data_IF_384073945555
#
_entry.id   IF_384073945555
#
_cell.length_a   1.000
_cell.length_b   1.000
_cell.length_c   1.000
_cell.angle_alpha   90.00
_cell.angle_beta   90.00
_cell.angle_gamma   90.00
#
_symmetry.space_group_name_H-M   'P 1'
#
loop_
_entity.id
_entity.type
_entity.pdbx_description
1 polymer ?
#
# COMPACT_ATOMS: atom_id res chain seq x y z
N UNK A 1 0.18 3.92 6.36
CA UNK A 1 -0.81 3.52 6.31
C UNK A 1 -1.02 2.26 6.02
N UNK A 2 -0.70 1.93 5.11
CA UNK A 2 -0.49 0.41 3.67
C UNK A 2 -0.59 -0.26 4.77
N UNK A 3 0.36 -1.06 5.20
CA UNK A 3 1.39 -1.55 6.00
C UNK A 3 0.70 -2.42 7.15
N UNK A 4 0.11 -1.63 7.89
CA UNK A 4 -0.71 -1.49 9.31
C UNK A 4 -1.82 -2.09 9.10
N UNK A 5 -2.70 -1.42 7.92
CA UNK A 5 -3.78 -2.42 7.62
C UNK A 5 -3.89 -3.05 6.58
N UNK A 6 -2.93 -4.03 6.14
CA UNK A 6 -2.78 -5.01 5.53
C UNK A 6 -2.29 -6.62 6.24
N UNK A 7 -1.59 -5.93 7.61
CA UNK A 7 -1.32 -6.49 8.36
C UNK A 7 -2.87 -7.04 9.53
N UNK A 8 -3.44 -6.09 9.72
CA UNK A 8 -4.40 -6.21 10.55
C UNK A 8 -5.52 -7.39 9.97
N UNK A 9 -5.39 -6.55 8.48
CA UNK A 9 -7.06 -7.65 7.67
C UNK A 9 -6.05 -9.04 7.66
N UNK A 10 -5.10 -9.47 7.53
CA UNK A 10 -4.21 -10.69 7.33
C UNK A 10 -4.58 -11.26 8.22
N UNK A 11 -4.27 -10.60 9.73
CA UNK A 11 -4.69 -11.63 10.94
C UNK A 11 -6.12 -11.93 11.35
N UNK A 12 -6.83 -10.60 11.33
CA UNK A 12 -8.39 -10.86 10.85
C UNK A 12 -8.79 -11.93 10.39
N UNK A 13 -8.35 -11.93 9.31
CA UNK A 13 -9.29 -13.29 8.07
C UNK A 13 -8.36 -14.77 8.77
N UNK A 14 -7.08 -14.62 9.07
CA UNK A 14 -6.39 -15.38 9.75
C UNK A 14 -6.68 -16.49 10.91
N UNK A 15 -7.54 -15.14 11.41
CA UNK A 15 -8.21 -15.38 13.34
C UNK A 15 -9.43 -16.46 12.87
N UNK A 16 -10.88 -15.24 13.61
CA UNK A 16 -12.23 -16.33 14.10
C UNK A 16 -12.55 -15.75 12.71
N UNK A 17 -12.42 -14.72 12.16
CA UNK A 17 -13.02 -14.21 11.19
C UNK A 17 -12.96 -14.98 9.74
N UNK A 18 -12.50 -16.12 9.69
CA UNK A 18 -12.52 -17.60 8.64
C UNK A 18 -13.64 -18.00 8.97
N UNK A 19 -14.51 -17.95 10.22
CA UNK A 19 -15.66 -18.84 10.09
C UNK A 19 -16.86 -17.82 10.18
N UNK A 20 -16.71 -16.52 9.88
CA UNK A 20 -17.77 -15.58 9.25
C UNK A 20 -18.50 -16.16 8.47
N UNK A 21 -19.52 -16.42 8.18
CA UNK A 21 -20.52 -16.52 6.26
C UNK A 21 -20.44 -15.48 5.29
N UNK A 22 -20.22 -14.12 5.65
CA UNK A 22 -19.97 -13.18 4.65
C UNK A 22 -18.64 -12.44 3.86
N UNK A 23 -17.57 -13.14 5.38
CA UNK A 23 -15.99 -12.77 5.02
C UNK A 23 -15.65 -13.82 4.33
N UNK A 24 -16.66 -15.55 4.14
CA UNK A 24 -16.19 -16.77 3.54
C UNK A 24 -16.51 -16.35 2.15
N UNK A 25 -17.77 -15.76 1.65
CA UNK A 25 -18.32 -15.49 0.80
C UNK A 25 -17.55 -14.16 -0.14
N UNK A 26 -17.11 -13.12 0.74
CA UNK A 26 -16.07 -12.41 -0.07
C UNK A 26 -14.92 -13.11 -0.35
N UNK A 27 -14.15 -13.69 0.38
CA UNK A 27 -12.87 -14.06 0.32
C UNK A 27 -13.11 -15.84 -1.04
N UNK A 28 -14.21 -16.42 -1.16
CA UNK A 28 -14.34 -17.12 -1.98
C UNK A 28 -14.52 -16.33 -3.22
N UNK A 29 -15.45 -15.41 -3.54
CA UNK A 29 -15.26 -14.64 -4.35
C UNK A 29 -14.47 -13.73 -4.96
N UNK A 30 -13.86 -13.11 -4.65
CA UNK A 30 -12.38 -12.22 -4.99
C UNK A 30 -10.81 -13.27 -4.42
N UNK A 31 -10.95 -13.97 -4.11
CA UNK A 31 -9.83 -15.16 -3.79
C UNK A 31 -8.39 -14.02 -3.11
N UNK A 32 -7.25 -14.39 -3.34
CA UNK A 32 -6.03 -13.92 -3.03
C UNK A 32 -4.90 -13.53 -4.49
N UNK A 33 -4.33 -12.61 -4.16
CA UNK A 33 -3.63 -12.55 -4.84
C UNK A 33 -1.95 -13.08 -4.55
N UNK A 34 -1.02 -13.54 -5.37
CA UNK A 34 0.71 -13.95 -5.18
C UNK A 34 0.80 -13.63 -3.65
N UNK A 35 1.16 -12.27 -4.14
CA UNK A 35 1.79 -11.48 -2.76
C UNK A 35 0.70 -11.36 -1.27
N UNK A 36 -0.57 -11.46 -1.48
CA UNK A 36 -0.81 -12.21 -0.15
C UNK A 36 -0.83 -13.34 0.22
N UNK A 37 -1.64 -14.53 -0.76
CA UNK A 37 -1.05 -15.49 -0.54
C UNK A 37 0.48 -16.20 0.04
N UNK A 38 1.64 -15.53 -0.64
CA UNK A 38 2.55 -15.95 0.18
C UNK A 38 3.32 -15.28 1.55
N UNK A 39 2.93 -13.97 2.22
CA UNK A 39 2.32 -12.93 3.23
C UNK A 39 1.89 -14.24 4.03
N UNK A 40 0.40 -14.57 3.12
CA UNK A 40 -0.23 -15.34 4.92
C UNK A 40 0.32 -16.78 4.77
N UNK A 41 1.30 -17.37 3.79
CA UNK A 41 1.56 -18.55 4.21
C UNK A 41 3.06 -18.04 4.79
N UNK A 42 3.54 -17.32 5.17
CA UNK A 42 4.69 -16.81 6.46
C UNK A 42 3.68 -16.39 7.64
N UNK A 43 2.27 -16.65 7.81
CA UNK A 43 1.66 -16.03 9.06
C UNK A 43 1.26 -17.44 9.65
N UNK A 44 0.96 -17.63 10.85
CA UNK A 44 0.49 -18.80 11.75
C UNK A 44 -0.62 -19.00 11.36
N UNK A 45 -1.30 -19.84 10.64
CA UNK A 45 -2.78 -20.27 10.80
C UNK A 45 -2.75 -21.12 9.70
N UNK A 46 -1.98 -22.24 9.51
CA UNK A 46 -2.21 -22.40 8.24
C UNK A 46 -3.45 -23.60 7.47
N UNK A 47 -4.51 -23.98 8.90
CA UNK A 47 -5.50 -24.68 8.61
C UNK A 47 -6.47 -23.75 8.40
N UNK A 48 -6.43 -22.34 9.00
CA UNK A 48 -7.31 -21.68 8.38
C UNK A 48 -7.38 -20.88 7.12
N UNK A 49 -6.11 -20.88 6.93
CA UNK A 49 -5.68 -20.55 5.38
C UNK A 49 -6.18 -22.01 4.09
N UNK A 50 -5.96 -22.83 4.75
CA UNK A 50 -6.41 -24.10 3.85
C UNK A 50 -7.93 -23.81 3.78
N UNK A 51 -8.54 -23.93 5.04
CA UNK A 51 -10.22 -24.20 4.82
C UNK A 51 -10.52 -22.67 3.94
N UNK A 52 -10.00 -22.22 3.84
CA UNK A 52 -10.13 -20.49 3.09
C UNK A 52 -9.86 -20.95 1.52
N UNK A 53 -8.54 -21.80 1.39
CA UNK A 53 -8.49 -22.23 -0.04
C UNK A 53 -9.17 -22.81 -0.88
N UNK A 54 -9.74 -23.56 0.27
CA UNK A 54 -10.82 -25.23 -0.15
C UNK A 54 -11.82 -24.26 -0.53
N UNK A 55 -12.32 -23.69 -0.04
CA UNK A 55 -13.57 -23.26 -0.41
C UNK A 55 -13.76 -22.20 -2.07
N UNK A 56 -12.63 -21.79 -1.92
CA UNK A 56 -11.89 -20.49 -3.16
C UNK A 56 -11.64 -22.05 -4.00
N UNK A 57 -11.27 -22.83 -4.02
CA UNK A 57 -11.39 -23.85 -5.02
C UNK A 57 -12.65 -24.22 -5.33
N UNK A 58 -13.16 -24.34 -4.93
CA UNK A 58 -14.93 -25.41 -5.09
C UNK A 58 -15.32 -23.56 -5.79
N UNK A 59 -15.74 -22.60 -5.43
CA UNK A 59 -16.12 -21.54 -6.24
C UNK A 59 -15.50 -21.41 -7.16
N UNK A 60 -14.11 -21.57 -7.48
CA UNK A 60 -13.62 -21.45 -8.81
C UNK A 60 -13.50 -22.36 -9.79
N UNK A 61 -14.09 -23.60 -9.08
CA UNK A 61 -14.33 -25.02 -10.07
C UNK A 61 -15.60 -24.83 -10.60
N UNK A 62 -16.77 -24.35 -9.35
CA UNK A 62 -18.37 -23.75 -9.81
C UNK A 62 -18.08 -22.89 -11.08
N UNK A 63 -17.33 -22.06 -10.99
CA UNK A 63 -17.60 -20.92 -11.91
C UNK A 63 -16.95 -21.02 -13.34
N UNK A 64 -15.66 -21.95 -12.90
CA UNK A 64 -15.12 -21.47 -14.41
C UNK A 64 -15.60 -22.58 -14.89
N UNK A 65 -15.55 -24.19 -14.18
CA UNK A 65 -15.71 -25.34 -14.94
C UNK A 65 -16.92 -26.27 -14.83
N UNK A 66 -17.82 -25.08 -14.59
CA UNK A 66 -19.23 -25.86 -14.54
C UNK A 66 -19.75 -26.19 -15.78
N UNK A 67 -20.45 -27.77 -15.79
CA UNK A 67 -20.73 -27.92 -17.61
C UNK A 67 -21.49 -27.24 -17.71
N UNK A 68 -21.71 -26.14 -18.01
CA UNK A 68 -22.58 -24.98 -18.95
C UNK A 68 -21.72 -25.51 -20.70
N UNK A 69 -22.33 -26.49 -21.09
CA UNK A 69 -21.93 -27.18 -22.74
C UNK A 69 -21.68 -26.10 -23.66
N UNK A 70 -22.56 -24.58 -23.07
CA UNK A 70 -22.24 -23.16 -24.12
C UNK A 70 -21.28 -21.94 -23.90
N UNK A 71 -20.02 -22.38 -23.27
CA UNK A 71 -19.46 -20.94 -22.72
C UNK A 71 -18.34 -21.81 -23.65
N UNK A 72 -17.82 -20.71 -24.76
CA UNK A 72 -16.86 -20.42 -25.21
C UNK A 72 -15.78 -20.65 -24.76
N UNK A 73 -14.32 -21.34 -25.31
CA UNK A 73 -13.02 -21.00 -24.56
C UNK A 73 -13.03 -19.28 -24.01
N UNK A 74 -12.84 -18.68 -24.33
CA UNK A 74 -12.95 -17.13 -24.48
C UNK A 74 -13.71 -16.35 -23.29
N UNK A 75 -14.98 -17.09 -23.18
CA UNK A 75 -15.60 -16.45 -21.62
C UNK A 75 -15.02 -17.81 -20.36
N UNK A 76 -14.74 -18.75 -20.75
CA UNK A 76 -13.83 -19.30 -19.62
C UNK A 76 -12.57 -18.39 -19.14
N UNK A 77 -11.83 -18.05 -20.59
CA UNK A 77 -10.51 -17.00 -20.11
C UNK A 77 -11.02 -16.03 -19.12
N UNK A 78 -12.18 -15.23 -19.75
CA UNK A 78 -12.23 -13.96 -19.36
C UNK A 78 -13.37 -14.44 -17.72
N UNK A 79 -13.52 -15.45 -17.55
CA UNK A 79 -13.67 -15.72 -15.72
C UNK A 79 -12.58 -15.91 -14.81
N UNK A 80 -11.32 -16.66 -15.66
CA UNK A 80 -10.62 -17.10 -14.96
C UNK A 80 -9.71 -15.83 -14.77
N UNK A 81 -9.50 -14.66 -15.41
CA UNK A 81 -8.87 -13.59 -15.56
C UNK A 81 -9.83 -12.72 -14.13
N UNK A 82 -10.99 -12.54 -14.26
CA UNK A 82 -11.79 -11.96 -12.95
C UNK A 82 -11.51 -12.39 -11.64
N UNK A 83 -11.04 -13.72 -11.84
CA UNK A 83 -10.49 -13.84 -10.63
C UNK A 83 -9.34 -13.98 -10.00
N UNK A 84 -8.38 -14.13 -11.35
CA UNK A 84 -7.09 -13.44 -11.02
C UNK A 84 -6.72 -12.37 -10.50
N UNK A 85 -7.59 -10.99 -11.30
CA UNK A 85 -7.23 -10.02 -11.35
C UNK A 85 -7.67 -9.24 -10.06
N UNK A 86 -8.69 -10.11 -9.01
CA UNK A 86 -8.96 -9.79 -7.91
C UNK A 86 -8.56 -10.14 -6.33
N UNK A 87 -8.16 -9.50 -5.23
CA UNK A 87 -7.86 -9.88 -4.28
C UNK A 87 -8.93 -9.69 -3.14
N UNK A 88 -9.07 -10.50 -2.24
CA UNK A 88 -9.91 -9.77 -1.18
C UNK A 88 -9.02 -8.68 0.06
N UNK A 89 -7.73 -9.22 0.20
CA UNK A 89 -6.86 -8.40 0.74
C UNK A 89 -6.97 -6.82 0.67
N UNK A 90 -5.93 -7.06 -0.86
CA UNK A 90 -6.29 -5.36 -1.43
C UNK A 90 -7.06 -4.75 -1.69
N UNK A 91 -8.67 -4.95 -1.89
CA UNK A 91 -9.98 -4.63 -1.91
C UNK A 91 -9.93 -3.88 -0.27
N UNK A 92 -10.10 -4.84 0.90
CA UNK A 92 -9.94 -4.24 2.51
C UNK A 92 -9.08 -3.00 2.74
N UNK A 93 -7.80 -3.18 1.92
CA UNK A 93 -6.44 -2.33 1.84
C UNK A 93 -7.00 -0.67 1.61
N UNK A 94 -7.57 -1.24 0.35
CA UNK A 94 -8.08 0.17 -0.74
C UNK A 94 -9.09 0.69 -0.13
N UNK A 95 -10.09 0.15 0.41
CA UNK A 95 -11.31 0.58 1.75
C UNK A 95 -10.56 1.72 2.68
N UNK A 96 -9.92 0.81 3.17
CA UNK A 96 -9.39 1.06 4.68
C UNK A 96 -8.34 2.15 4.58
N UNK A 97 -7.35 2.63 3.49
CA UNK A 97 -6.41 3.72 3.26
C UNK A 97 -7.54 4.87 2.55
N UNK A 98 -8.59 4.68 1.80
CA UNK A 98 -9.42 5.32 1.15
C UNK A 98 -10.20 6.60 2.27
N UNK A 99 -10.76 5.61 3.33
CA UNK A 99 -11.27 6.05 4.79
C UNK A 99 -10.38 6.84 5.66
N UNK A 100 -9.34 6.64 5.43
CA UNK A 100 -8.32 7.14 6.20
C UNK A 100 -7.67 8.19 5.58
N UNK A 101 -8.05 8.57 3.99
CA UNK A 101 -7.51 9.51 3.37
C UNK A 101 -8.51 10.88 3.51
N UNK A 102 -10.22 10.45 3.84
CA UNK A 102 -11.07 11.07 3.83
C UNK A 102 -11.19 11.71 5.17
N UNK A 103 -10.84 10.94 5.95
CA UNK A 103 -10.67 11.45 7.50
C UNK A 103 -9.73 12.73 8.13
N UNK A 104 -8.24 12.45 6.91
CA UNK A 104 -7.03 13.72 6.77
C UNK A 104 -7.93 14.60 6.41
N UNK A 105 -8.81 15.08 5.25
CA UNK A 105 -9.17 16.38 4.68
C UNK A 105 -10.17 16.56 5.78
N UNK A 106 -10.97 16.03 6.20
CA UNK A 106 -11.80 16.04 7.05
C UNK A 106 -11.10 17.25 8.50
N UNK A 107 -10.48 16.68 8.74
CA UNK A 107 -9.88 16.75 10.42
C UNK A 107 -8.87 18.29 9.61
N UNK A 108 -8.00 17.96 8.56
CA UNK A 108 -7.88 19.20 8.10
C UNK A 108 -8.25 20.40 7.88
N UNK A 109 -9.61 20.51 7.32
CA UNK A 109 -10.81 21.69 7.06
C UNK A 109 -11.36 22.12 8.22
N UNK A 110 -11.34 20.98 9.70
CA UNK A 110 -11.86 21.61 10.73
C UNK A 110 -11.27 21.68 12.01
N UNK A 111 -9.98 21.54 11.89
CA UNK A 111 -9.14 21.28 13.09
C UNK A 111 -7.95 21.71 12.94
N UNK A 112 -7.54 23.19 13.70
CA UNK A 112 -6.38 23.88 13.73
C UNK A 112 -4.97 23.05 14.25
N UNK A 113 -5.44 22.07 15.25
CA UNK A 113 -3.76 21.41 15.99
C UNK A 113 -3.92 20.34 14.77
N UNK A 114 -4.73 19.59 14.07
CA UNK A 114 -4.23 18.82 12.83
C UNK A 114 -3.56 18.94 11.82
N UNK A 115 -4.12 20.31 11.34
CA UNK A 115 -3.46 20.96 10.57
C UNK A 115 -2.33 21.20 10.79
N UNK A 116 -1.69 22.01 12.51
CA UNK A 116 -0.46 21.90 12.39
C UNK A 116 0.28 21.06 12.36
N UNK A 117 0.04 19.94 13.01
CA UNK A 117 0.87 18.31 12.96
C UNK A 117 0.57 18.11 11.38
N UNK A 118 -0.26 17.66 10.54
CA UNK A 118 -0.20 17.70 8.74
C UNK A 118 1.04 18.27 8.48
N UNK A 119 0.81 19.51 8.75
CA UNK A 119 1.77 20.51 8.08
C UNK A 119 3.46 20.64 8.49
N UNK A 120 3.67 19.78 9.58
CA UNK A 120 5.52 19.49 10.64
C UNK A 120 5.22 18.12 10.37
N UNK A 121 4.79 17.12 9.52
CA UNK A 121 5.48 16.22 8.72
C UNK A 121 6.47 15.79 8.01
N UNK A 122 7.24 15.14 8.29
CA UNK A 122 8.93 14.83 7.54
C UNK A 122 8.79 15.07 6.34
N UNK A 123 7.61 14.02 5.20
CA UNK A 123 7.69 14.14 4.14
C UNK A 123 6.12 12.77 3.93
N UNK A 124 5.84 12.73 2.65
CA UNK A 124 5.33 12.00 2.58
C UNK A 124 5.71 11.08 1.26
N UNK A 125 5.44 9.65 0.77
CA UNK A 125 5.90 8.86 -0.04
C UNK A 125 5.28 9.47 -1.25
N UNK A 126 5.89 9.41 -2.42
CA UNK A 126 5.22 9.60 -3.49
C UNK A 126 3.88 8.72 -3.92
N UNK A 127 3.65 7.70 -3.23
CA UNK A 127 1.82 7.12 -3.92
C UNK A 127 0.94 7.80 -2.54
N UNK A 128 1.46 8.09 -1.44
CA UNK A 128 0.56 8.60 -0.28
C UNK A 128 0.37 10.43 -0.38
N UNK A 129 1.40 10.95 -1.38
CA UNK A 129 1.36 12.08 -2.17
C UNK A 129 0.60 12.07 -3.38
N UNK A 130 0.25 11.48 -4.02
CA UNK A 130 -0.55 11.12 -5.04
C UNK A 130 -1.71 11.09 -4.74
N UNK A 131 -2.14 9.82 -3.96
CA UNK A 131 -3.61 9.32 -3.29
C UNK A 131 -4.14 10.80 -2.44
N UNK A 132 -3.39 11.74 -2.01
CA UNK A 132 -3.77 12.81 -0.54
C UNK A 132 -3.77 14.21 -1.67
N UNK A 133 -3.21 14.44 -3.07
CA UNK A 133 -3.47 15.48 -3.94
C UNK A 133 -4.76 15.11 -4.75
N UNK A 134 -4.87 13.82 -5.09
CA UNK A 134 -6.12 13.57 -6.67
C UNK A 134 -7.26 13.79 -5.81
N UNK A 135 -7.19 13.81 -4.67
CA UNK A 135 -8.98 13.69 -3.37
C UNK A 135 -8.94 15.17 -2.65
N UNK A 136 -8.23 16.01 -3.27
CA UNK A 136 -8.33 17.29 -2.69
C UNK A 136 -9.51 18.06 -3.68
N UNK A 137 -11.08 18.42 -2.98
CA UNK A 137 -11.62 18.82 -3.32
C UNK A 137 -12.46 20.03 -2.92
N UNK A 138 -12.17 20.71 -3.98
CA UNK A 138 -12.48 22.43 -3.33
C UNK A 138 -14.03 22.76 -3.22
N UNK A 139 -14.64 21.98 -3.30
CA UNK A 139 -16.10 21.91 -3.32
C UNK A 139 -16.71 21.49 -2.10
N UNK A 140 -16.06 20.17 -1.88
CA UNK A 140 -16.25 19.73 -0.32
C UNK A 140 -15.54 20.14 0.74
N UNK A 141 -14.14 20.95 0.29
CA UNK A 141 -12.98 20.94 1.84
C UNK A 141 -12.83 22.31 1.37
N UNK A 142 -13.77 24.07 1.16
CA UNK A 142 -13.38 24.70 0.86
C UNK A 142 -12.43 26.08 1.48
N UNK A 143 -12.06 25.70 2.55
CA UNK A 143 -11.72 26.25 3.05
C UNK A 143 -9.70 26.38 3.00
N UNK A 144 -9.64 25.13 3.31
CA UNK A 144 -8.12 24.59 3.31
C UNK A 144 -7.73 23.42 2.50
N UNK A 145 -8.19 23.58 1.40
CA UNK A 145 -7.61 22.99 0.29
C UNK A 145 -6.52 23.44 -0.64
N UNK A 146 -6.78 24.60 -0.82
CA UNK A 146 -5.31 25.24 -1.17
C UNK A 146 -3.96 25.22 -0.20
N UNK A 147 -4.15 25.80 0.82
CA UNK A 147 -2.98 25.17 1.81
C UNK A 147 -2.77 24.05 1.79
N UNK A 148 -3.87 23.05 1.79
CA UNK A 148 -3.41 21.56 2.26
C UNK A 148 -2.16 21.12 0.77
N UNK A 149 -2.62 21.52 -0.35
CA UNK A 149 -2.03 21.16 -1.69
C UNK A 149 -0.61 21.56 -2.29
N UNK A 150 -0.74 23.22 -1.32
CA UNK A 150 0.84 24.10 -1.30
C UNK A 150 1.68 23.39 -0.36
N UNK A 151 1.21 23.26 0.76
CA UNK A 151 2.13 21.96 2.05
C UNK A 151 1.95 20.86 1.67
N UNK A 152 1.68 20.46 1.26
CA UNK A 152 1.61 18.71 0.55
C UNK A 152 2.78 18.84 -0.74
N UNK A 153 2.76 19.71 -1.24
CA UNK A 153 3.86 19.96 -2.38
C UNK A 153 5.08 20.50 -1.94
N UNK A 154 4.99 21.31 -1.25
CA UNK A 154 6.10 21.96 -0.26
C UNK A 154 7.07 20.69 0.37
N UNK A 155 6.03 20.14 1.08
CA UNK A 155 6.95 19.19 2.26
C UNK A 155 7.60 17.85 0.99
N UNK A 156 6.94 17.65 0.42
CA UNK A 156 7.67 16.20 -0.46
C UNK A 156 8.50 17.31 -1.25
N UNK A 157 8.60 17.74 -1.99
CA UNK A 157 9.37 18.56 -2.51
C UNK A 157 10.86 18.71 -1.78
N UNK A 158 10.93 19.26 -0.56
CA UNK A 158 12.40 19.56 0.41
C UNK A 158 12.37 18.89 0.79
N UNK A 159 12.04 17.52 0.90
CA UNK A 159 12.44 15.97 1.73
C UNK A 159 13.27 15.46 -0.07
N UNK A 160 12.28 15.28 -1.33
CA UNK A 160 13.22 15.05 -2.56
C UNK A 160 13.97 15.75 -2.82
N UNK A 161 14.79 16.94 -2.14
CA UNK A 161 15.74 17.64 -2.92
C UNK A 161 16.66 17.54 -1.63
N UNK A 162 16.72 17.05 -0.34
CA UNK A 162 17.27 16.28 1.08
C UNK A 162 18.34 14.92 0.69
N UNK A 163 16.77 14.52 0.01
CA UNK A 163 17.14 12.60 -0.49
C UNK A 163 18.09 12.82 -1.39
N UNK A 164 17.70 13.66 -2.64
CA UNK A 164 18.78 13.46 -3.72
C UNK A 164 20.52 14.17 -3.45
N UNK A 165 20.09 14.74 -2.61
CA UNK A 165 21.98 15.57 -1.50
C UNK A 165 22.36 14.39 -0.54
N UNK A 166 21.78 13.05 -0.14
CA UNK A 166 21.86 12.27 0.47
C UNK A 166 22.21 11.08 -0.93
N UNK A 167 21.77 10.56 -1.31
CA UNK A 167 22.54 9.74 -2.31
C UNK A 167 23.30 10.20 -2.97
N UNK A 168 23.12 11.41 -3.60
CA UNK A 168 24.74 12.10 -4.72
C UNK A 168 25.49 11.96 -3.54
N UNK A 169 26.06 12.19 -2.38
CA UNK A 169 27.12 11.82 -1.32
C UNK A 169 27.12 10.23 -1.25
N UNK A 170 26.04 9.53 -1.38
CA UNK A 170 26.45 8.19 -1.17
C UNK A 170 27.20 7.68 -2.45
N UNK A 171 26.85 8.49 -3.69
CA UNK A 171 27.46 8.04 -5.01
C UNK A 171 29.00 8.54 -4.86
N UNK A 172 29.37 9.92 -4.38
CA UNK A 172 30.63 10.68 -4.43
C UNK A 172 31.80 9.96 -2.84
N UNK A 173 30.97 9.26 -2.36
CA UNK A 173 31.52 7.71 -1.23
C UNK A 173 32.40 6.83 -2.20
N UNK A 174 31.76 6.26 -3.22
CA UNK A 174 32.45 5.36 -3.99
C UNK A 174 33.20 5.49 -4.77
N UNK A 175 33.31 7.44 -5.42
CA UNK A 175 34.32 7.71 -6.45
C UNK A 175 35.86 7.62 -6.01
N UNK A 176 36.45 7.06 -6.90
CA UNK A 176 38.10 7.01 -6.53
C UNK A 176 38.85 8.04 -5.63
N UNK A 177 38.08 9.16 -6.31
CA UNK A 177 38.02 10.74 -6.32
C UNK A 177 38.62 10.84 -4.26
N UNK A 178 36.89 10.76 -4.23
CA UNK A 178 36.62 10.89 -3.41
C UNK A 178 37.48 9.74 -1.92
N UNK A 179 37.58 8.99 -2.17
CA UNK A 179 38.46 7.79 -1.26
C UNK A 179 39.75 8.01 -1.01
N UNK A 180 40.44 8.61 -2.16
CA UNK A 180 41.77 9.33 -2.09
C UNK A 180 41.70 10.64 -0.85
N UNK A 181 40.58 11.39 -0.65
CA UNK A 181 40.85 12.59 -0.06
C UNK A 181 40.73 12.41 1.63
N UNK A 182 40.69 11.22 1.86
CA UNK A 182 40.74 10.53 3.10
C UNK A 182 39.51 10.89 3.85
N UNK A 183 38.20 11.66 3.45
CA UNK A 183 37.06 11.96 3.93
C UNK A 183 35.84 11.08 4.10
N UNK A 184 36.06 9.88 5.69
CA UNK A 184 35.37 9.07 5.86
C UNK A 184 33.93 9.87 6.42
N UNK A 185 33.30 10.74 6.35
CA UNK A 185 32.10 11.25 6.87
C UNK A 185 30.79 11.31 5.82
N UNK A 186 30.52 9.99 6.23
CA UNK A 186 29.17 9.77 5.44
C UNK A 186 28.37 10.41 5.53
N UNK A 187 28.14 11.33 6.83
CA UNK A 187 26.79 11.96 7.28
C UNK A 187 25.16 11.13 7.63
N UNK A 188 24.58 11.70 6.59
CA UNK A 188 23.07 11.22 6.77
C UNK A 188 22.82 10.18 5.24
N UNK A 189 23.95 9.83 4.45
CA UNK A 189 23.80 9.24 3.31
C UNK A 189 23.96 7.44 3.12
N UNK A 190 24.40 7.27 3.99
CA UNK A 190 24.41 5.46 4.16
C UNK A 190 23.40 4.61 4.43
N UNK A 191 22.08 5.24 4.58
CA UNK A 191 20.68 4.71 4.46
C UNK A 191 19.29 5.08 3.05
N UNK A 192 20.58 6.09 2.47
CA UNK A 192 19.71 7.08 1.45
C UNK A 192 19.10 5.79 0.36
N UNK A 193 19.69 4.88 0.34
CA UNK A 193 19.46 4.41 -0.67
C UNK A 193 17.76 3.78 -0.67
N UNK A 194 18.05 3.32 0.64
CA UNK A 194 16.86 2.45 1.53
C UNK A 194 15.35 3.48 1.34
N UNK A 195 15.81 4.53 2.32
CA UNK A 195 15.13 6.06 1.79
C UNK A 195 14.34 6.46 0.60
N UNK A 196 15.16 6.21 -0.53
CA UNK A 196 14.47 6.75 -1.81
C UNK A 196 13.93 5.53 -2.29
N UNK A 197 14.63 4.40 -1.64
CA UNK A 197 13.30 3.30 -2.32
C UNK A 197 12.24 3.33 -1.66
N UNK A 198 11.91 3.65 -0.16
CA UNK A 198 11.01 3.67 0.66
C UNK A 198 9.59 5.16 -0.02
N UNK A 199 10.62 6.30 -0.30
CA UNK A 199 10.12 7.17 -0.72
C UNK A 199 9.29 7.07 -2.15
N UNK A 200 10.03 6.55 -3.03
CA UNK A 200 9.75 6.00 -4.71
C UNK A 200 8.44 5.32 -5.00
N UNK A 201 8.48 3.89 -3.67
CA UNK A 201 7.62 2.49 -3.44
C UNK A 201 6.16 2.82 -2.90
N UNK A 202 6.54 3.21 -1.71
CA UNK A 202 5.92 3.23 -0.27
C UNK A 202 5.84 2.41 0.38
N UNK A 203 7.45 2.08 0.17
CA UNK A 203 7.39 0.46 0.95
C UNK A 203 8.48 0.59 1.84
N UNK A 204 8.61 0.41 3.14
CA UNK A 204 9.63 0.35 3.95
C UNK A 204 10.31 -1.07 3.28
N UNK A 205 11.40 -1.11 3.53
CA UNK A 205 12.00 -2.53 3.72
C UNK A 205 12.23 -2.81 5.15
N UNK A 206 11.69 -3.85 5.64
CA UNK A 206 11.84 -4.73 6.58
C UNK A 206 13.39 -5.04 7.05
N UNK A 207 14.55 -4.50 7.84
CA UNK A 207 15.41 -5.26 7.52
C UNK A 207 15.99 -6.51 8.47
N UNK A 208 15.96 -7.39 8.02
CA UNK A 208 16.60 -8.77 8.15
C UNK A 208 17.17 -8.97 9.14
#
# INVERSE_FOLDING_TARGET
MYHTVEERIIKYILGDAMMEPDVRIETNRLGFCREHLDKMMSHRGRLQLALMLQTHIDEVNQTVFSKNFLNPPQKKAEKVKSITDTCFICNKIEWGVSRMIETIYRLYENEKDFRELFNSQPQFCMEHYERLVKGIDKRRYPRYSKEMADNLTRITKDYLTSLYADVSKYCSMYDYRGAASGNNDWGNSKDSVERTVAFLSGRYFESK
#
